data_IF_698404423533
#
_entry.id   IF_698404423533
#
_cell.length_a   1.000
_cell.length_b   1.000
_cell.length_c   1.000
_cell.angle_alpha   90.00
_cell.angle_beta   90.00
_cell.angle_gamma   90.00
#
_symmetry.space_group_name_H-M   'P 1'
#
loop_
_entity.id
_entity.type
_entity.pdbx_description
1 polymer ?
#
# COMPACT_ATOMS: atom_id res chain seq x y z
N UNK A 1 17.62 4.22 -2.65
CA UNK A 1 17.10 3.25 -3.17
C UNK A 1 15.89 2.59 -2.58
N UNK A 2 14.95 2.60 -3.31
CA UNK A 2 13.13 2.34 -2.66
C UNK A 2 11.91 1.72 -3.71
N UNK A 3 11.09 1.50 -2.75
CA UNK A 3 9.86 0.30 -3.32
C UNK A 3 9.08 1.45 -3.51
N UNK A 4 8.18 1.96 -4.66
CA UNK A 4 7.22 2.53 -4.63
C UNK A 4 6.17 2.43 -5.20
N UNK A 5 4.80 2.45 -4.06
CA UNK A 5 3.57 2.00 -4.42
C UNK A 5 3.15 3.50 -4.44
N UNK A 6 1.50 3.77 -5.53
CA UNK A 6 1.23 4.50 -5.80
C UNK A 6 -0.50 4.38 -6.29
N UNK A 7 -1.60 5.01 -5.69
CA UNK A 7 -2.66 4.83 -5.22
C UNK A 7 -3.66 6.30 -6.45
N UNK A 8 -4.20 5.86 -7.45
CA UNK A 8 -4.77 6.75 -7.67
C UNK A 8 -6.49 6.64 -7.43
N UNK A 9 -7.33 7.29 -7.14
CA UNK A 9 -9.07 7.44 -6.93
C UNK A 9 -9.66 8.24 -8.10
N UNK A 10 -10.61 7.39 -8.86
CA UNK A 10 -11.19 8.38 -9.86
C UNK A 10 -12.63 7.88 -9.17
N UNK A 11 -13.24 9.11 -8.94
CA UNK A 11 -14.87 8.91 -8.62
C UNK A 11 -15.65 10.11 -9.98
N UNK A 12 -16.74 10.07 -10.57
CA UNK A 12 -17.68 10.44 -10.68
C UNK A 12 -18.64 10.75 -9.52
N UNK A 13 -19.13 12.39 -9.60
CA UNK A 13 -20.43 12.72 -8.73
C UNK A 13 -21.37 12.14 -8.36
N UNK A 14 -21.73 11.60 -7.36
CA UNK A 14 -22.95 11.44 -7.19
C UNK A 14 -23.81 11.55 -6.03
N UNK A 15 -24.70 12.54 -5.32
CA UNK A 15 -24.91 12.65 -4.05
C UNK A 15 -25.73 11.63 -3.63
N UNK A 16 -25.75 11.15 -2.66
CA UNK A 16 -26.77 10.42 -1.69
C UNK A 16 -26.38 10.38 -0.10
N UNK A 17 -27.05 11.43 0.33
CA UNK A 17 -27.11 11.25 1.95
C UNK A 17 -28.15 9.91 2.86
N UNK A 18 -27.32 8.96 3.35
CA UNK A 18 -28.22 8.58 4.26
C UNK A 18 -26.90 8.07 5.30
N UNK A 19 -27.43 8.08 6.30
CA UNK A 19 -26.09 7.73 7.77
C UNK A 19 -25.51 6.67 7.81
N UNK A 20 -23.98 6.96 8.01
CA UNK A 20 -22.97 5.93 8.64
C UNK A 20 -22.84 5.89 9.53
N UNK A 21 -22.70 4.78 10.62
CA UNK A 21 -21.74 4.76 11.38
C UNK A 21 -20.62 5.05 11.64
N UNK A 22 -19.76 6.24 12.27
CA UNK A 22 -18.82 6.87 12.22
C UNK A 22 -17.76 5.88 12.88
N UNK A 23 -16.84 5.31 12.05
CA UNK A 23 -15.59 4.48 12.83
C UNK A 23 -14.76 5.61 13.38
N UNK A 24 -14.78 5.41 14.97
CA UNK A 24 -12.97 6.38 15.65
C UNK A 24 -12.10 5.73 14.85
N UNK A 25 -11.74 6.08 13.80
CA UNK A 25 -10.40 6.04 13.26
C UNK A 25 -9.08 6.34 14.55
N UNK A 26 -8.02 5.86 15.08
CA UNK A 26 -7.39 6.60 16.08
C UNK A 26 -6.56 7.34 15.84
N UNK A 27 -6.60 8.32 16.43
CA UNK A 27 -6.42 9.77 16.05
C UNK A 27 -5.00 10.13 16.06
N UNK A 28 -4.46 8.79 16.41
CA UNK A 28 -3.01 9.09 17.10
C UNK A 28 -1.84 7.84 15.90
N UNK A 29 -2.80 7.27 15.01
CA UNK A 29 -1.45 6.46 13.98
C UNK A 29 -2.02 7.02 12.75
N UNK A 30 -1.21 7.35 11.94
CA UNK A 30 -1.02 7.12 10.42
C UNK A 30 -1.77 8.94 10.11
N UNK A 31 -0.94 9.39 8.49
CA UNK A 31 -1.39 10.59 8.33
C UNK A 31 -2.46 10.08 7.17
N UNK A 32 -2.87 11.82 7.04
CA UNK A 32 -4.29 11.45 5.66
C UNK A 32 -3.39 11.58 4.49
N UNK A 33 -3.43 10.74 3.50
CA UNK A 33 -2.61 10.54 2.11
C UNK A 33 -3.65 10.86 1.39
N UNK A 34 -3.30 11.98 0.55
CA UNK A 34 -4.43 12.56 -0.31
C UNK A 34 -4.05 14.22 -0.84
N UNK A 35 -4.36 14.39 -1.93
CA UNK A 35 -4.30 15.89 -2.32
C UNK A 35 -5.76 16.65 -2.03
N UNK A 36 -5.49 17.58 -1.69
CA UNK A 36 -6.15 19.01 -1.59
C UNK A 36 -7.16 18.69 -2.25
N UNK A 37 -8.61 17.98 -1.71
CA UNK A 37 -9.94 18.26 -2.91
C UNK A 37 -10.35 17.11 -3.26
N UNK A 38 -9.37 15.66 -3.06
CA UNK A 38 -9.38 14.77 -4.01
C UNK A 38 -9.92 13.42 -2.72
N UNK A 39 -10.15 13.62 -1.87
CA UNK A 39 -10.22 12.37 -0.80
C UNK A 39 -9.05 11.94 -0.44
N UNK A 40 -8.89 10.92 1.17
CA UNK A 40 -7.69 10.42 1.38
C UNK A 40 -8.02 9.28 1.61
N UNK A 41 -6.49 8.09 1.78
CA UNK A 41 -6.04 7.22 2.18
C UNK A 41 -5.71 7.59 3.37
N UNK A 42 -5.69 6.57 5.07
CA UNK A 42 -5.08 6.42 6.01
C UNK A 42 -4.59 4.89 6.06
N UNK A 43 -3.25 4.89 6.15
CA UNK A 43 -2.65 3.52 6.78
C UNK A 43 -2.33 3.46 8.76
N UNK A 44 -2.79 2.93 8.70
CA UNK A 44 -2.55 2.38 10.07
C UNK A 44 -1.99 0.89 10.57
N UNK A 45 -0.33 1.72 10.43
CA UNK A 45 0.82 0.56 10.85
C UNK A 45 1.03 -0.34 12.09
N UNK A 46 0.37 0.53 12.96
CA UNK A 46 -0.53 -0.73 14.42
C UNK A 46 -1.26 -1.73 13.93
N UNK A 47 -1.90 -1.26 13.12
CA UNK A 47 -2.92 -2.15 12.51
C UNK A 47 -2.91 -3.41 11.64
N UNK A 48 -2.04 -3.01 10.34
CA UNK A 48 -1.76 -3.10 9.23
C UNK A 48 -3.25 -2.69 8.41
N UNK A 49 -4.09 -1.91 8.39
CA UNK A 49 -5.30 -1.44 8.05
C UNK A 49 -5.22 -0.26 7.25
N UNK A 50 -6.29 -0.19 6.01
CA UNK A 50 -6.31 0.75 5.58
C UNK A 50 -7.84 1.63 5.70
N UNK A 51 -7.76 2.96 5.81
CA UNK A 51 -9.00 3.64 5.83
C UNK A 51 -9.35 4.57 4.84
N UNK A 52 -10.19 4.97 4.15
CA UNK A 52 -10.48 5.96 3.11
C UNK A 52 -11.34 6.98 3.19
N UNK A 53 -11.57 7.94 2.63
CA UNK A 53 -12.61 8.94 2.24
C UNK A 53 -12.44 8.98 0.70
N UNK A 54 -13.00 8.61 -0.02
CA UNK A 54 -13.14 8.15 -1.70
C UNK A 54 -14.15 9.07 -1.99
N UNK A 55 -14.46 10.68 -1.12
CA UNK A 55 -15.78 11.65 -1.44
C UNK A 55 -15.00 13.07 -0.85
N UNK A 56 -15.32 13.89 -1.63
CA UNK A 56 -15.22 15.37 -1.06
C UNK A 56 -16.37 15.89 -0.72
N UNK A 57 -15.90 16.94 0.59
CA UNK A 57 -14.95 17.66 1.33
C UNK A 57 -14.16 15.81 2.24
N UNK A 58 -12.60 15.80 2.41
CA UNK A 58 -12.74 14.46 3.14
C UNK A 58 -12.71 15.71 4.91
N UNK A 59 -13.47 14.82 5.89
CA UNK A 59 -13.57 15.21 7.25
C UNK A 59 -12.61 13.85 7.99
N UNK A 60 -12.53 14.11 9.24
CA UNK A 60 -11.63 13.38 10.04
C UNK A 60 -12.60 11.73 10.43
N UNK A 61 -14.01 12.54 10.56
CA UNK A 61 -14.49 11.29 10.88
C UNK A 61 -15.46 10.86 9.99
N UNK A 62 -15.60 11.22 8.52
CA UNK A 62 -15.38 10.01 7.28
C UNK A 62 -14.94 9.22 6.71
N UNK A 63 -13.49 8.84 7.41
CA UNK A 63 -12.86 7.63 7.43
C UNK A 63 -13.62 6.13 7.57
N UNK A 64 -14.02 5.66 6.26
CA UNK A 64 -14.09 4.15 6.87
C UNK A 64 -13.27 3.46 6.57
N UNK A 65 -13.36 1.89 7.22
CA UNK A 65 -12.08 1.16 7.00
C UNK A 65 -12.34 0.27 5.69
N UNK A 66 -11.17 -0.14 4.80
CA UNK A 66 -11.23 -0.52 3.53
C UNK A 66 -10.77 -1.69 3.94
N UNK A 67 -11.74 -2.77 3.75
CA UNK A 67 -12.23 -4.01 4.55
C UNK A 67 -11.01 -4.77 3.01
N UNK A 68 -10.45 -5.76 3.57
CA UNK A 68 -9.13 -6.71 3.15
C UNK A 68 -8.53 -5.88 1.94
N UNK A 69 -8.27 -4.41 2.53
CA UNK A 69 -6.53 -3.71 1.87
C UNK A 69 -5.90 -4.24 3.26
N UNK A 70 -3.90 -4.22 2.94
CA UNK A 70 -3.32 -4.57 3.75
C UNK A 70 -1.56 -4.75 3.29
N UNK A 71 -1.06 -4.56 3.70
CA UNK A 71 0.54 -4.93 2.79
C UNK A 71 1.06 -6.02 3.01
N UNK A 72 1.21 -7.00 2.44
CA UNK A 72 1.96 -7.90 2.71
C UNK A 72 3.81 -8.67 2.54
N UNK A 73 4.06 -9.49 3.11
CA UNK A 73 5.34 -9.34 2.77
C UNK A 73 5.53 -10.93 3.24
N UNK A 74 6.63 -11.10 1.83
CA UNK A 74 7.27 -12.73 1.29
C UNK A 74 8.46 -12.69 1.74
N UNK A 75 9.14 -13.45 1.81
CA UNK A 75 10.71 -13.90 2.32
C UNK A 75 10.57 -14.81 1.53
N UNK A 76 12.26 -15.49 1.37
CA UNK A 76 12.42 -17.30 1.12
C UNK A 76 14.21 -17.08 0.94
N UNK A 77 14.08 -17.90 1.82
CA UNK A 77 15.91 -18.49 2.12
C UNK A 77 16.09 -20.17 1.93
N UNK A 78 15.15 -20.49 1.11
CA UNK A 78 14.90 -21.86 1.10
C UNK A 78 13.71 -22.47 1.62
N UNK A 79 12.83 -21.97 2.71
CA UNK A 79 11.65 -21.81 3.12
C UNK A 79 10.84 -20.53 3.01
N UNK A 80 9.96 -20.46 2.37
CA UNK A 80 8.89 -19.30 2.53
C UNK A 80 8.61 -18.53 3.75
N UNK A 81 8.62 -17.66 4.59
CA UNK A 81 7.61 -17.11 4.92
C UNK A 81 7.23 -15.67 4.88
N UNK A 82 6.04 -15.68 5.32
CA UNK A 82 4.50 -14.43 4.91
C UNK A 82 4.39 -13.33 6.00
N UNK A 83 4.26 -12.81 6.25
CA UNK A 83 3.26 -11.55 6.86
C UNK A 83 2.10 -11.28 6.33
N UNK A 84 0.74 -11.44 6.91
CA UNK A 84 0.12 -10.58 6.06
C UNK A 84 -1.69 -10.53 7.29
N UNK A 85 -1.42 -9.51 7.47
CA UNK A 85 -1.09 -8.01 7.23
C UNK A 85 0.20 -7.75 7.50
N UNK A 86 1.23 -7.18 7.19
CA UNK A 86 2.27 -5.97 7.45
C UNK A 86 1.97 -5.37 8.42
N UNK A 87 2.70 -5.19 9.60
CA UNK A 87 2.32 -4.15 10.79
C UNK A 87 3.47 -3.86 11.02
N UNK A 88 3.36 -2.43 11.43
CA UNK A 88 4.75 -2.24 12.19
C UNK A 88 5.10 -2.98 13.57
N UNK A 89 6.13 -3.15 13.80
CA UNK A 89 6.66 -3.90 14.90
C UNK A 89 6.64 -2.99 16.30
N UNK A 90 5.92 -3.73 17.17
CA UNK A 90 5.60 -3.25 18.65
C UNK A 90 6.61 -2.99 19.72
N UNK A 91 7.45 -2.78 20.50
CA UNK A 91 8.14 -2.78 21.46
C UNK A 91 8.01 -1.87 22.82
N UNK A 92 7.61 -2.80 23.41
CA UNK A 92 7.05 -2.26 24.89
C UNK A 92 5.73 -1.54 24.62
N UNK A 93 4.57 -2.29 23.72
CA UNK A 93 3.39 -1.74 23.41
C UNK A 93 3.29 -0.87 22.91
N UNK A 94 4.28 0.24 22.30
CA UNK A 94 4.08 0.99 21.54
C UNK A 94 4.55 0.39 19.91
N UNK A 95 4.02 0.82 18.76
CA UNK A 95 3.77 0.42 17.35
C UNK A 95 5.46 1.39 17.24
N UNK A 96 6.41 0.91 16.34
CA UNK A 96 7.66 1.76 15.70
C UNK A 96 6.86 2.75 14.78
N UNK A 97 5.98 3.31 14.63
CA UNK A 97 5.53 3.86 13.68
C UNK A 97 5.60 5.75 14.16
N UNK A 98 5.48 6.84 13.08
CA UNK A 98 5.48 8.44 13.31
C UNK A 98 4.89 8.32 12.19
N UNK A 99 3.67 9.57 12.31
CA UNK A 99 2.49 10.60 11.32
C UNK A 99 3.00 11.87 11.82
N UNK A 100 3.53 12.81 10.84
CA UNK A 100 3.62 14.12 11.10
C UNK A 100 3.63 14.63 9.75
N UNK A 101 2.42 14.56 9.22
CA UNK A 101 1.72 15.45 8.06
C UNK A 101 2.56 16.31 7.38
N UNK A 102 3.24 15.99 5.60
CA UNK A 102 2.48 15.16 4.81
C UNK A 102 3.08 13.44 5.00
N UNK A 103 3.88 13.11 5.67
CA UNK A 103 4.80 12.57 5.85
C UNK A 103 4.11 10.95 6.92
N UNK A 104 4.17 9.96 6.99
CA UNK A 104 4.12 8.86 7.38
C UNK A 104 5.28 7.55 7.43
N UNK A 105 5.66 7.75 8.60
CA UNK A 105 7.12 6.18 9.10
C UNK A 105 6.38 4.99 9.72
N UNK A 106 7.37 4.10 9.16
CA UNK A 106 6.61 2.84 10.06
C UNK A 106 8.47 1.75 9.86
N UNK A 107 8.75 1.40 10.96
CA UNK A 107 9.03 -0.08 11.09
C UNK A 107 8.20 -1.28 11.39
N UNK A 108 8.75 -2.37 9.93
CA UNK A 108 7.66 -3.18 10.26
C UNK A 108 8.25 -4.24 10.95
N UNK A 109 9.66 -4.25 11.41
CA UNK A 109 10.57 -5.24 11.80
C UNK A 109 10.76 -6.45 10.96
N UNK A 110 12.13 -7.23 11.33
CA UNK A 110 12.53 -7.90 10.60
C UNK A 110 11.72 -9.69 10.78
N UNK A 111 11.81 -10.01 9.53
CA UNK A 111 11.30 -10.88 9.04
C UNK A 111 12.76 -12.03 8.14
N UNK A 112 12.82 -13.38 8.67
CA UNK A 112 13.90 -14.08 7.93
C UNK A 112 15.01 -13.06 7.70
N UNK A 113 15.42 -12.27 8.16
CA UNK A 113 16.76 -11.45 8.32
C UNK A 113 16.75 -10.74 6.82
N UNK A 114 15.10 -10.20 7.16
CA UNK A 114 14.58 -9.30 6.11
C UNK A 114 14.14 -7.97 6.85
N UNK A 115 14.95 -6.90 6.95
CA UNK A 115 14.23 -5.49 7.64
C UNK A 115 13.86 -4.37 7.04
N UNK A 116 12.49 -4.47 7.02
CA UNK A 116 11.18 -3.23 6.53
C UNK A 116 11.27 -2.29 7.08
N UNK A 117 11.27 -1.08 6.55
CA UNK A 117 10.64 0.46 6.91
C UNK A 117 9.86 0.84 5.65
N UNK A 118 8.86 1.93 6.12
CA UNK A 118 8.02 2.41 5.13
C UNK A 118 7.88 3.93 5.56
N UNK A 119 8.21 4.84 4.19
CA UNK A 119 7.47 5.86 4.52
C UNK A 119 6.64 6.32 3.07
N UNK A 120 5.33 6.34 3.94
CA UNK A 120 4.28 6.86 3.07
C UNK A 120 3.93 8.57 3.32
N UNK A 121 3.72 9.09 2.10
CA UNK A 121 3.13 10.55 1.94
C UNK A 121 2.31 10.85 1.11
N UNK A 122 1.56 12.63 0.95
CA UNK A 122 0.78 12.86 0.72
C UNK A 122 1.67 14.19 -0.81
N UNK A 123 0.98 14.24 -1.69
CA UNK A 123 1.79 14.60 -2.57
C UNK A 123 1.45 16.30 -2.57
N UNK A 124 2.07 16.87 -1.38
CA UNK A 124 2.35 17.84 -1.20
C UNK A 124 3.30 18.97 -1.63
N UNK A 125 3.11 19.58 -2.57
CA UNK A 125 4.38 20.24 -3.24
C UNK A 125 3.82 22.26 -3.67
N UNK A 126 4.45 22.93 -2.47
CA UNK A 126 3.83 24.13 -2.53
C UNK A 126 4.46 25.00 -3.72
N UNK A 127 5.04 24.19 -4.39
CA UNK A 127 5.62 24.99 -6.06
C UNK A 127 4.34 24.33 -6.78
N UNK A 128 3.81 23.82 -6.69
CA UNK A 128 2.61 23.31 -7.78
C UNK A 128 1.18 22.73 -7.02
N UNK A 129 0.24 23.96 -7.50
CA UNK A 129 -0.90 23.70 -6.37
C UNK A 129 -1.62 22.40 -7.46
N UNK A 130 -1.66 22.33 -8.92
CA UNK A 130 -2.09 21.10 -9.44
C UNK A 130 -1.62 19.54 -8.77
N UNK A 131 -0.12 20.06 -8.55
CA UNK A 131 0.04 18.71 -7.67
C UNK A 131 -0.15 18.10 -6.83
N UNK A 132 -0.62 19.04 -5.72
CA UNK A 132 -1.08 19.27 -4.32
C UNK A 132 -2.74 18.48 -4.73
N UNK A 133 -3.32 18.97 -5.95
CA UNK A 133 -4.88 18.38 -5.45
C UNK A 133 -4.70 17.29 -6.66
N UNK A 134 -3.73 16.39 -7.02
CA UNK A 134 -3.68 14.97 -7.34
C UNK A 134 -4.28 13.86 -6.29
N UNK A 135 -5.72 12.78 -6.59
CA UNK A 135 -6.05 11.85 -5.85
C UNK A 135 -5.24 10.63 -5.50
N UNK A 136 -4.17 11.07 -4.77
CA UNK A 136 -2.62 10.19 -4.98
C UNK A 136 -2.30 10.19 -3.68
N UNK A 137 -1.98 8.97 -3.29
CA UNK A 137 -1.41 8.53 -2.05
C UNK A 137 0.03 7.54 -2.45
N UNK A 138 1.41 8.17 -1.92
CA UNK A 138 2.50 7.05 -1.87
C UNK A 138 2.96 6.54 -0.71
N UNK A 139 3.76 5.21 -0.73
CA UNK A 139 3.95 4.37 -0.10
C UNK A 139 5.01 4.00 -0.58
N UNK A 140 6.15 4.20 0.37
CA UNK A 140 7.82 4.00 -0.45
C UNK A 140 8.25 2.44 1.02
N UNK A 141 8.70 1.44 0.05
CA UNK A 141 9.19 0.34 0.84
C UNK A 141 11.09 0.92 0.83
N UNK A 142 11.41 0.29 1.84
CA UNK A 142 12.95 0.18 2.12
C UNK A 142 13.07 -1.15 2.68
N UNK A 143 13.51 -2.61 2.17
CA UNK A 143 13.83 -3.85 2.46
C UNK A 143 15.41 -4.33 1.97
N UNK A 144 15.87 -4.68 3.31
CA UNK A 144 17.08 -4.37 3.96
C UNK A 144 17.24 -6.24 4.26
N UNK A 145 18.32 -6.55 3.16
CA UNK A 145 18.64 -7.76 3.91
C UNK A 145 19.90 -7.66 4.91
N UNK A 146 19.45 -8.11 6.12
CA UNK A 146 20.22 -8.27 7.08
C UNK A 146 21.72 -10.01 7.48
N UNK A 147 21.01 -10.43 6.60
CA UNK A 147 21.24 -11.93 6.36
C UNK A 147 23.31 -11.94 5.82
N UNK A 148 23.48 -13.13 5.73
CA UNK A 148 24.71 -13.55 5.38
C UNK A 148 24.62 -14.27 3.77
N UNK A 149 23.80 -14.67 3.39
CA UNK A 149 23.62 -15.20 2.19
C UNK A 149 22.14 -14.16 1.06
N UNK A 150 21.98 -14.48 0.20
CA UNK A 150 21.15 -13.97 -0.56
C UNK A 150 19.71 -14.21 -0.25
N UNK A 151 18.89 -13.34 -0.61
CA UNK A 151 16.69 -13.63 -0.12
C UNK A 151 16.39 -13.53 -1.41
N UNK A 152 15.22 -13.87 -1.82
CA UNK A 152 14.19 -13.19 -2.36
C UNK A 152 13.28 -12.80 -1.33
N UNK A 153 12.72 -11.24 -1.43
CA UNK A 153 11.68 -10.68 -0.72
C UNK A 153 11.15 -10.03 -1.35
N UNK A 154 9.26 -10.23 -0.89
CA UNK A 154 8.71 -9.38 -2.02
C UNK A 154 7.46 -8.16 -0.89
N UNK A 155 6.80 -7.40 -1.14
CA UNK A 155 5.84 -6.18 -0.86
C UNK A 155 4.84 -6.72 -1.86
N UNK A 156 3.78 -7.08 -1.33
CA UNK A 156 2.75 -6.96 -2.35
C UNK A 156 1.20 -5.88 -1.25
N UNK A 157 0.90 -5.37 -2.13
CA UNK A 157 -0.44 -4.32 -1.66
C UNK A 157 -1.82 -5.10 -2.30
N UNK A 158 -2.75 -6.10 -1.35
CA UNK A 158 -3.56 -6.37 -1.01
C UNK A 158 -4.74 -5.18 -1.13
N UNK A 159 -5.75 -4.89 -2.00
CA UNK A 159 -7.13 -4.31 -2.40
C UNK A 159 -8.15 -4.14 -3.11
N UNK A 160 -9.41 -4.08 -2.41
CA UNK A 160 -10.33 -4.23 -2.83
C UNK A 160 -10.51 -3.40 -4.23
N UNK A 161 -11.17 -3.75 -5.23
CA UNK A 161 -11.42 -2.53 -6.42
C UNK A 161 -12.90 -2.76 -6.89
N UNK A 162 -14.07 -1.68 -7.38
CA UNK A 162 -15.19 -1.38 -7.71
C UNK A 162 -15.97 -2.62 -8.83
N UNK A 163 -15.06 -2.55 -9.11
CA UNK A 163 -14.54 -3.78 -10.69
C UNK A 163 -13.60 -4.53 -10.52
N UNK A 164 -13.51 -5.95 -11.62
CA UNK A 164 -12.47 -6.92 -12.05
C UNK A 164 -11.17 -5.26 -12.67
N UNK A 165 -10.35 -5.22 -12.21
CA UNK A 165 -9.29 -4.10 -12.91
C UNK A 165 -8.52 -5.23 -13.91
N UNK A 166 -8.10 -3.86 -14.98
CA UNK A 166 -7.16 -4.45 -15.77
C UNK A 166 -6.14 -4.31 -15.25
N UNK A 167 -4.86 -5.50 -15.71
CA UNK A 167 -3.65 -5.69 -15.92
C UNK A 167 -2.44 -4.82 -16.62
N UNK A 168 -1.97 -3.42 -15.91
CA UNK A 168 -1.41 -2.81 -16.67
C UNK A 168 -0.01 -3.43 -16.57
N UNK A 169 1.10 -3.74 -17.54
CA UNK A 169 1.86 -4.85 -17.85
C UNK A 169 2.98 -3.82 -17.09
N UNK A 170 4.38 -4.44 -16.12
CA UNK A 170 5.25 -4.05 -15.43
C UNK A 170 4.91 -2.57 -14.56
N UNK A 171 3.47 -2.07 -14.05
CA UNK A 171 3.25 -1.47 -13.38
C UNK A 171 2.15 -1.74 -12.60
N UNK A 172 0.99 -2.27 -12.34
CA UNK A 172 0.34 -2.86 -11.47
C UNK A 172 -1.48 -3.27 -11.83
N UNK A 173 -2.38 -2.42 -11.52
CA UNK A 173 -3.68 -2.66 -11.85
C UNK A 173 -4.52 -1.15 -12.20
N UNK A 174 -5.28 -1.37 -12.80
CA UNK A 174 -6.14 -0.27 -13.05
C UNK A 174 -7.94 -0.82 -13.20
N UNK A 175 -8.26 -0.17 -12.22
CA UNK A 175 -10.10 -0.32 -12.77
C UNK A 175 -10.54 0.69 -13.43
N UNK A 176 -11.54 0.43 -14.64
CA UNK A 176 -12.15 1.60 -15.22
C UNK A 176 -13.84 1.64 -15.63
N UNK A 177 -14.63 1.10 -14.59
CA UNK A 177 -15.96 0.35 -14.71
C UNK A 177 -16.55 1.78 -14.50
N UNK A 178 -17.52 2.57 -15.16
CA UNK A 178 -18.38 3.90 -15.10
C UNK A 178 -19.28 3.51 -14.16
N UNK A 179 -19.71 2.85 -13.41
CA UNK A 179 -20.52 2.31 -12.54
C UNK A 179 -20.40 1.75 -11.11
N UNK A 180 -18.74 2.21 -10.83
CA UNK A 180 -18.20 1.54 -9.51
C UNK A 180 -17.08 2.67 -9.10
N UNK A 181 -16.90 2.37 -8.01
CA UNK A 181 -15.09 3.01 -7.50
C UNK A 181 -14.12 2.39 -8.12
N UNK A 182 -13.51 3.84 -8.91
CA UNK A 182 -11.92 3.21 -9.69
C UNK A 182 -10.87 3.27 -8.77
N UNK A 183 -9.96 2.40 -8.51
CA UNK A 183 -8.78 2.46 -8.09
C UNK A 183 -8.00 2.25 -9.24
N UNK A 184 -6.77 2.69 -9.27
CA UNK A 184 -5.62 2.16 -9.50
C UNK A 184 -4.25 1.80 -8.66
N UNK A 185 -3.54 0.74 -8.88
CA UNK A 185 -2.50 0.34 -7.86
C UNK A 185 -1.21 0.63 -8.75
N UNK A 186 -0.51 1.36 -8.69
CA UNK A 186 0.92 1.24 -9.23
C UNK A 186 1.66 0.63 -8.63
N UNK A 187 3.20 0.17 -8.66
CA UNK A 187 4.26 -0.25 -8.34
C UNK A 187 5.28 0.21 -9.24
N UNK A 188 6.65 0.37 -8.68
CA UNK A 188 8.11 0.74 -9.19
C UNK A 188 9.33 0.43 -8.58
N UNK A 189 10.19 -0.32 -8.28
CA UNK A 189 11.48 -0.16 -7.56
C UNK A 189 12.90 0.71 -8.61
N UNK A 190 13.47 0.82 -7.94
CA UNK A 190 14.59 1.42 -8.19
C UNK A 190 15.60 0.40 -8.84
N UNK A 191 15.58 -1.22 -9.04
CA UNK A 191 16.06 -2.20 -8.77
C UNK A 191 15.58 -2.42 -10.27
N UNK A 192 16.50 -2.77 -11.32
CA UNK A 192 16.14 -2.76 -12.23
C UNK A 192 15.63 -4.53 -13.08
N UNK A 193 15.97 -5.23 -11.83
CA UNK A 193 15.86 -6.63 -12.23
C UNK A 193 14.73 -7.01 -11.50
N UNK A 194 13.78 -6.41 -10.38
CA UNK A 194 12.53 -5.93 -10.35
C UNK A 194 11.19 -6.43 -10.59
N UNK A 195 10.76 -7.98 -10.17
CA UNK A 195 9.60 -8.19 -10.81
C UNK A 195 8.34 -7.44 -9.99
N UNK A 196 7.65 -7.01 -11.18
CA UNK A 196 6.20 -6.27 -10.55
C UNK A 196 5.10 -7.43 -11.35
N UNK A 197 3.88 -7.43 -10.86
CA UNK A 197 3.12 -8.52 -10.63
C UNK A 197 1.53 -8.48 -10.19
N UNK A 198 0.75 -8.80 -10.36
CA UNK A 198 -0.40 -8.36 -10.08
C UNK A 198 -1.52 -9.66 -10.32
N UNK A 199 -2.42 -10.08 -9.71
CA UNK A 199 -3.18 -10.62 -9.87
C UNK A 199 -3.82 -10.84 -8.53
N UNK A 200 -5.11 -12.09 -8.08
CA UNK A 200 -6.19 -12.57 -7.28
C UNK A 200 -5.97 -13.38 -6.30
N UNK A 201 -5.06 -14.41 -6.61
CA UNK A 201 -4.36 -15.78 -6.07
C UNK A 201 -3.23 -15.35 -5.57
N UNK A 202 -3.53 -16.56 -4.70
CA UNK A 202 -1.84 -17.18 -3.48
C UNK A 202 -0.93 -17.68 -3.83
N UNK A 203 -0.51 -17.11 -5.09
CA UNK A 203 0.69 -17.37 -5.99
C UNK A 203 1.40 -16.41 -5.03
N UNK A 204 1.26 -15.36 -4.40
CA UNK A 204 2.38 -14.37 -3.73
C UNK A 204 2.52 -15.26 -2.36
N UNK A 205 2.21 -16.07 -1.85
CA UNK A 205 2.68 -16.64 -0.68
C UNK A 205 3.51 -17.93 -0.73
N UNK A 206 3.35 -18.36 -1.80
CA UNK A 206 4.30 -19.20 -2.16
C UNK A 206 5.72 -18.82 -3.02
N UNK A 207 5.65 -18.12 -3.96
CA UNK A 207 6.63 -17.56 -5.13
C UNK A 207 6.86 -15.61 -5.02
N UNK A 208 6.14 -14.84 -3.69
CA UNK A 208 6.51 -13.51 -3.85
C UNK A 208 5.96 -12.88 -4.93
N UNK A 209 5.53 -13.65 -5.91
CA UNK A 209 4.36 -12.84 -7.62
C UNK A 209 2.75 -13.05 -7.23
N UNK A 210 2.30 -12.36 -8.32
CA UNK A 210 0.81 -13.09 -8.26
C UNK A 210 0.97 -13.58 -9.88
N UNK A 211 0.61 -14.99 -9.97
CA UNK A 211 0.81 -16.03 -10.88
C UNK A 211 -0.61 -15.95 -11.56
N UNK A 212 -1.91 -15.18 -11.22
CA UNK A 212 -2.97 -15.57 -12.12
C UNK A 212 -3.03 -13.77 -13.18
N UNK A 213 -4.10 -14.01 -13.70
CA UNK A 213 -4.41 -12.29 -14.07
C UNK A 213 -5.78 -12.04 -13.04
N UNK A 214 -5.80 -10.37 -12.66
CA UNK A 214 -6.84 -10.03 -11.56
C UNK A 214 -8.10 -10.52 -11.92
N UNK A 215 -8.62 -11.11 -11.14
CA UNK A 215 -10.19 -11.39 -11.16
C UNK A 215 -10.72 -11.33 -10.07
N UNK A 216 -12.12 -10.93 -9.91
CA UNK A 216 -13.04 -10.73 -9.18
C UNK A 216 -12.61 -9.36 -8.43
N UNK A 217 -13.21 -9.14 -7.33
CA UNK A 217 -12.85 -7.48 -7.01
C UNK A 217 -11.98 -7.22 -5.68
N UNK A 218 -11.08 -8.44 -5.50
CA UNK A 218 -9.97 -8.60 -4.32
C UNK A 218 -8.66 -8.64 -5.17
N UNK A 219 -7.82 -7.68 -5.05
CA UNK A 219 -6.57 -7.95 -5.94
C UNK A 219 -5.11 -7.60 -5.49
N UNK A 220 -4.43 -8.02 -5.68
CA UNK A 220 -2.65 -7.86 -5.49
C UNK A 220 -1.91 -7.28 -6.73
N UNK A 221 -1.26 -6.12 -5.85
CA UNK A 221 0.01 -5.88 -7.20
C UNK A 221 1.50 -6.32 -6.11
N UNK A 222 2.26 -6.75 -6.57
CA UNK A 222 3.78 -7.47 -6.22
C UNK A 222 4.63 -6.85 -6.49
N UNK A 223 5.66 -6.60 -5.68
CA UNK A 223 7.15 -6.60 -6.58
C UNK A 223 7.84 -6.91 -5.21
N UNK A 224 8.62 -7.47 -6.04
CA UNK A 224 9.60 -8.95 -5.83
C UNK A 224 10.83 -8.27 -6.08
N UNK A 225 12.17 -8.57 -5.30
CA UNK A 225 13.41 -8.31 -5.30
C UNK A 225 14.22 -9.39 -5.44
N UNK A 226 15.29 -10.07 -5.37
CA UNK A 226 16.58 -10.75 -4.84
C UNK A 226 17.75 -9.64 -4.24
N UNK A 227 17.93 -9.71 -3.00
CA UNK A 227 18.51 -8.90 -2.41
C UNK A 227 20.28 -9.80 -1.84
N UNK A 228 21.12 -9.26 -2.53
CA UNK A 228 22.56 -10.07 -1.80
C UNK A 228 22.71 -10.08 -0.44
N UNK A 229 23.30 -10.29 0.15
CA UNK A 229 23.89 -10.37 1.65
C UNK A 229 24.08 -8.61 1.99
N UNK A 230 23.47 -7.95 2.68
CA UNK A 230 23.83 -6.91 3.25
C UNK A 230 22.86 -5.72 2.48
N UNK A 231 22.21 -6.42 1.56
CA UNK A 231 22.16 -5.36 0.17
C UNK A 231 20.75 -4.61 1.00
N UNK A 232 19.81 -3.66 0.27
CA UNK A 232 18.63 -3.09 0.70
C UNK A 232 18.66 -2.14 -0.80
N UNK A 233 17.60 -2.19 -0.54
CA UNK A 233 16.50 -1.88 -1.98
C UNK A 233 14.59 -0.79 -1.28
#
# INVERSE_FOLDING_TARGET
MRLKFFIVFFTAIAFCFWGQSFAVVDGTTGAPLGGIGAGAVKFCAHSGAFYTVETTPCAMDNFQKLTNANFQLYTNRGTAVVKSPLKAQITDGRAADDAIYPIDTAYMGDTNNVSVSLMAFSPMCFDSVPLMCLPYSFFEFRVTNTGTSSVDAAIAFQIPTGSVPTFVSGKGIQSTASNALNRAVYASSSNSSAIISAGSDNGFTTSGECNNTPSGTLNKVAVKVTLAANATE
#
